data_IF_387043144811
#
_entry.id   IF_387043144811
#
_cell.length_a   1.000
_cell.length_b   1.000
_cell.length_c   1.000
_cell.angle_alpha   90.00
_cell.angle_beta   90.00
_cell.angle_gamma   90.00
#
_symmetry.space_group_name_H-M   'P 1'
#
loop_
_entity.id
_entity.type
_entity.pdbx_description
1 polymer ?
#
# COMPACT_ATOMS: atom_id res chain seq x y z
N UNK A 1 10.03 15.56 -8.03
CA UNK A 1 8.79 16.63 -8.20
C UNK A 1 8.00 16.85 -6.90
N UNK A 2 7.37 18.08 -6.93
CA UNK A 2 6.84 18.86 -5.07
C UNK A 2 5.43 18.49 -5.90
N UNK A 3 4.92 17.30 -5.49
CA UNK A 3 3.51 16.91 -5.65
C UNK A 3 2.36 18.03 -4.21
N UNK A 4 3.01 18.55 -3.48
CA UNK A 4 2.10 19.02 -2.06
C UNK A 4 1.95 20.72 -2.93
N UNK A 5 3.15 20.97 -4.28
CA UNK A 5 2.91 22.21 -4.48
C UNK A 5 1.97 22.30 -5.72
N UNK A 6 2.04 21.26 -6.58
CA UNK A 6 1.00 21.15 -7.45
C UNK A 6 -0.38 20.45 -7.17
N UNK A 7 -0.37 20.37 -6.07
CA UNK A 7 -1.99 20.42 -5.02
C UNK A 7 -2.51 21.54 -5.04
N UNK A 8 -1.53 22.69 -4.38
CA UNK A 8 -1.88 24.10 -4.36
C UNK A 8 -2.06 24.74 -5.86
N UNK A 9 -1.10 24.64 -6.52
CA UNK A 9 -1.57 25.25 -7.85
C UNK A 9 -2.73 24.90 -8.61
N UNK A 10 -3.52 23.39 -8.50
CA UNK A 10 -4.65 22.71 -8.97
C UNK A 10 -6.34 23.39 -7.61
N UNK A 11 -5.75 23.66 -6.67
CA UNK A 11 -6.71 24.10 -5.56
C UNK A 11 -6.83 25.72 -5.45
N UNK A 12 -5.88 26.19 -6.22
CA UNK A 12 -6.42 27.86 -6.95
C UNK A 12 -6.86 27.90 -8.10
N UNK A 13 -6.73 27.48 -9.19
CA UNK A 13 -6.99 26.84 -10.01
C UNK A 13 -8.38 26.76 -9.75
N UNK A 14 -9.32 25.54 -9.13
CA UNK A 14 -10.41 24.86 -8.74
C UNK A 14 -11.26 25.90 -8.01
N UNK A 15 -10.72 27.02 -7.27
CA UNK A 15 -11.33 28.28 -6.75
C UNK A 15 -11.39 29.04 -7.37
N UNK A 16 -10.87 30.03 -8.38
CA UNK A 16 -10.58 30.48 -9.42
C UNK A 16 -11.90 30.12 -10.38
N UNK A 17 -12.11 29.15 -10.84
CA UNK A 17 -13.06 28.72 -11.79
C UNK A 17 -14.45 28.92 -10.88
N UNK A 18 -14.27 28.12 -9.82
CA UNK A 18 -15.80 28.32 -8.76
C UNK A 18 -15.76 30.01 -8.65
N UNK A 19 -14.86 31.18 -8.69
CA UNK A 19 -15.46 32.28 -8.18
C UNK A 19 -15.69 32.73 -9.46
N UNK A 20 -15.57 32.43 -10.41
CA UNK A 20 -16.52 33.04 -12.12
C UNK A 20 -17.79 32.37 -11.97
N UNK A 21 -19.05 31.96 -11.10
CA UNK A 21 -20.10 31.83 -10.90
C UNK A 21 -20.58 31.36 -12.09
N UNK A 22 -20.12 30.85 -13.02
CA UNK A 22 -19.85 30.22 -14.13
C UNK A 22 -20.43 28.74 -14.22
N UNK A 23 -21.61 28.09 -14.41
CA UNK A 23 -22.00 26.60 -14.16
C UNK A 23 -21.13 25.85 -15.41
N UNK A 24 -21.56 26.50 -16.55
CA UNK A 24 -20.09 26.08 -17.24
C UNK A 24 -18.70 25.61 -17.33
N UNK A 25 -18.61 26.30 -16.34
CA UNK A 25 -17.40 26.44 -15.55
C UNK A 25 -16.66 25.33 -14.52
N UNK A 26 -18.17 24.81 -14.20
CA UNK A 26 -17.93 23.74 -12.86
C UNK A 26 -17.09 22.82 -13.31
N UNK A 27 -17.31 22.20 -14.54
CA UNK A 27 -16.44 20.93 -14.97
C UNK A 27 -14.87 21.52 -15.03
N UNK A 28 -14.34 22.56 -14.95
CA UNK A 28 -12.84 22.93 -14.93
C UNK A 28 -12.51 23.13 -13.38
N UNK A 29 -13.51 23.25 -12.20
CA UNK A 29 -13.39 23.10 -11.00
C UNK A 29 -13.21 21.58 -10.50
N UNK A 30 -13.97 20.71 -11.24
CA UNK A 30 -13.91 19.63 -10.88
C UNK A 30 -12.62 18.76 -11.01
N UNK A 31 -12.15 18.82 -12.55
CA UNK A 31 -11.28 18.71 -13.04
C UNK A 31 -9.63 19.07 -11.81
N UNK A 32 -9.72 20.19 -11.71
CA UNK A 32 -8.41 20.55 -11.03
C UNK A 32 -8.63 20.27 -9.28
N UNK A 33 -9.84 20.14 -9.25
CA UNK A 33 -9.71 19.52 -7.72
C UNK A 33 -9.29 17.68 -7.61
N UNK A 34 -9.98 17.38 -8.66
CA UNK A 34 -9.51 15.91 -8.99
C UNK A 34 -8.18 15.69 -9.19
N UNK A 35 -7.33 16.67 -10.08
CA UNK A 35 -5.83 16.77 -9.87
C UNK A 35 -4.81 17.02 -8.48
N UNK A 36 -5.73 17.94 -8.00
CA UNK A 36 -5.34 18.25 -6.34
C UNK A 36 -5.59 17.10 -5.75
N UNK A 37 -6.74 16.30 -5.42
CA UNK A 37 -6.98 15.07 -4.74
C UNK A 37 -5.22 13.85 -5.31
N UNK A 38 -5.34 13.83 -6.45
CA UNK A 38 -4.33 12.94 -6.90
C UNK A 38 -2.70 13.38 -6.66
N UNK A 39 -2.45 14.59 -6.45
CA UNK A 39 -1.08 15.17 -6.55
C UNK A 39 -1.00 14.80 -4.59
N UNK A 40 -2.25 15.15 -3.63
CA UNK A 40 -1.78 15.24 -2.63
C UNK A 40 -1.42 13.53 -2.32
N UNK A 41 -2.49 12.31 -2.58
CA UNK A 41 -2.27 10.94 -2.37
C UNK A 41 -1.20 10.71 -3.28
N UNK A 42 -0.12 10.98 -3.99
CA UNK A 42 1.54 10.74 -5.08
C UNK A 42 2.45 11.30 -3.59
N UNK A 43 1.99 12.73 -2.90
CA UNK A 43 2.99 13.44 -2.16
C UNK A 43 2.79 12.61 -1.01
N UNK A 44 1.87 11.70 -0.46
CA UNK A 44 1.91 10.56 0.77
C UNK A 44 2.57 9.66 0.06
N UNK A 45 2.40 9.16 -0.83
CA UNK A 45 2.93 7.70 -1.40
C UNK A 45 4.90 8.30 -1.80
N UNK A 46 4.84 9.58 -1.54
CA UNK A 46 6.64 10.16 -1.77
C UNK A 46 7.18 9.46 -0.16
N UNK A 47 5.98 9.77 0.97
CA UNK A 47 6.77 9.20 2.10
C UNK A 47 6.89 7.81 2.48
N UNK A 48 5.98 7.32 1.81
CA UNK A 48 6.86 5.36 1.78
C UNK A 48 6.99 4.95 0.73
N UNK A 49 8.46 5.81 0.28
CA UNK A 49 8.92 5.20 -1.31
C UNK A 49 10.01 4.03 -1.18
N UNK A 50 10.22 4.06 0.02
CA UNK A 50 11.75 2.93 0.09
C UNK A 50 10.88 1.55 0.82
N UNK A 51 8.98 1.09 0.83
CA UNK A 51 8.38 0.55 1.25
C UNK A 51 7.67 0.55 0.11
N UNK A 52 7.29 1.19 -0.95
CA UNK A 52 6.15 1.00 -1.72
C UNK A 52 6.50 0.22 -3.00
N UNK A 53 5.63 -0.91 -3.55
CA UNK A 53 5.92 -1.68 -4.55
C UNK A 53 6.75 -0.78 -5.73
N UNK A 54 7.81 -0.91 -6.69
CA UNK A 54 8.09 -0.43 -7.50
C UNK A 54 7.09 -0.65 -8.72
N UNK A 55 6.53 -2.07 -8.83
CA UNK A 55 5.40 -2.32 -10.01
C UNK A 55 3.91 -1.58 -9.59
N UNK A 56 3.80 -1.18 -8.63
CA UNK A 56 2.73 -0.32 -8.17
C UNK A 56 2.83 1.17 -8.86
N UNK A 57 3.93 1.73 -9.11
CA UNK A 57 4.14 2.70 -9.35
C UNK A 57 3.67 3.44 -10.79
N UNK A 58 3.36 1.82 -11.08
CA UNK A 58 2.82 2.16 -12.82
C UNK A 58 1.28 2.30 -13.29
N UNK A 59 0.31 2.22 -12.13
CA UNK A 59 -0.75 1.65 -11.60
C UNK A 59 -1.54 3.12 -10.77
N UNK A 60 -1.57 4.39 -11.33
CA UNK A 60 -1.55 5.52 -10.86
C UNK A 60 -3.08 5.83 -10.02
N UNK A 61 -3.92 5.43 -9.56
CA UNK A 61 -5.35 5.58 -9.13
C UNK A 61 -5.05 6.20 -7.61
N UNK A 62 -5.63 6.75 -7.18
CA UNK A 62 -5.66 7.75 -5.55
C UNK A 62 -6.30 6.57 -4.87
N UNK A 63 -7.45 5.65 -5.33
CA UNK A 63 -7.92 4.63 -4.43
C UNK A 63 -6.68 3.38 -4.34
N UNK A 64 -6.02 2.96 -4.86
CA UNK A 64 -5.06 1.65 -5.34
C UNK A 64 -4.01 2.47 -4.62
N UNK A 65 -3.19 3.55 -4.88
CA UNK A 65 -2.27 3.86 -4.01
C UNK A 65 -2.84 3.78 -2.66
N UNK A 66 -3.85 4.55 -2.33
CA UNK A 66 -3.82 4.48 -0.70
C UNK A 66 -4.36 2.86 0.13
N UNK A 67 -4.58 2.33 -0.96
CA UNK A 67 -5.15 1.05 -0.31
C UNK A 67 -3.71 0.04 -0.09
N UNK A 68 -2.51 0.54 -0.80
CA UNK A 68 -0.68 0.00 -0.78
C UNK A 68 -0.59 0.12 0.22
N UNK A 69 -0.81 1.80 0.62
CA UNK A 69 -0.33 2.27 1.92
C UNK A 69 -0.69 2.03 3.30
N UNK A 70 -2.21 1.98 3.34
CA UNK A 70 -2.37 0.68 4.10
C UNK A 70 -1.97 -0.51 4.34
N UNK A 71 -1.90 -1.32 3.46
CA UNK A 71 -1.05 -2.52 3.46
C UNK A 71 0.01 -2.54 3.91
N UNK A 72 1.16 -0.95 3.88
CA UNK A 72 2.29 -0.85 4.36
C UNK A 72 1.89 -0.10 6.17
N UNK A 73 1.22 0.19 5.91
CA UNK A 73 1.27 1.19 6.93
C UNK A 73 -0.20 0.79 7.30
N UNK A 74 -0.99 0.37 8.14
CA UNK A 74 -2.51 0.33 8.59
C UNK A 74 -2.92 1.54 9.26
N UNK A 75 -2.11 2.70 9.50
CA UNK A 75 -2.40 3.78 9.87
C UNK A 75 -2.22 5.14 8.78
N UNK A 76 -1.85 4.65 7.78
CA UNK A 76 -1.58 5.73 6.87
C UNK A 76 -2.71 7.01 6.59
N UNK A 77 -4.05 6.46 6.33
CA UNK A 77 -5.06 7.30 6.06
C UNK A 77 -5.74 7.82 7.45
N UNK A 78 -4.60 8.02 8.48
CA UNK A 78 -5.45 8.93 9.87
C UNK A 78 -4.65 10.00 9.96
N UNK A 79 -5.22 10.97 10.40
CA UNK A 79 -4.62 12.24 10.87
C UNK A 79 -3.39 11.97 11.95
N UNK A 80 -2.46 12.81 12.45
CA UNK A 80 -1.74 12.53 13.02
C UNK A 80 -1.38 14.18 13.89
N UNK A 81 -0.60 14.05 15.26
CA UNK A 81 -0.01 15.22 15.41
C UNK A 81 1.51 14.76 16.16
N UNK A 82 2.79 15.95 15.79
CA UNK A 82 3.87 15.43 16.15
C UNK A 82 4.35 16.52 17.57
N UNK A 83 4.87 16.02 18.55
CA UNK A 83 5.55 16.67 19.80
C UNK A 83 6.81 15.96 20.09
N UNK A 84 7.32 16.85 20.60
CA UNK A 84 8.63 16.53 21.17
C UNK A 84 9.45 17.16 22.71
N UNK A 85 9.66 16.43 22.99
CA UNK A 85 10.29 17.10 24.39
C UNK A 85 11.53 16.89 24.59
N UNK A 86 12.20 17.34 25.94
CA UNK A 86 13.88 16.83 26.07
C UNK A 86 13.62 15.89 27.17
N UNK A 87 13.97 14.76 26.92
CA UNK A 87 14.30 13.90 28.46
C UNK A 87 15.45 14.37 29.22
N UNK A 88 14.92 14.07 30.57
CA UNK A 88 15.91 14.73 31.67
C UNK A 88 16.65 13.87 32.05
N UNK A 89 16.43 12.82 32.06
CA UNK A 89 16.79 10.91 31.98
C UNK A 89 16.84 10.31 30.92
N UNK A 90 17.61 10.14 30.39
CA UNK A 90 17.87 8.68 29.27
C UNK A 90 16.93 7.44 29.45
N UNK A 91 15.92 7.37 28.73
CA UNK A 91 14.57 6.44 28.54
C UNK A 91 13.57 6.54 29.38
N UNK A 92 13.49 7.85 30.00
CA UNK A 92 12.14 8.30 30.69
C UNK A 92 11.63 9.38 30.14
N UNK A 93 10.38 9.37 29.24
CA UNK A 93 9.32 10.36 28.52
C UNK A 93 9.39 11.80 29.17
N UNK A 94 9.82 12.92 28.60
CA UNK A 94 9.52 13.88 28.87
C UNK A 94 8.68 14.38 29.34
N UNK A 95 8.73 15.34 30.75
CA UNK A 95 7.66 15.81 31.68
C UNK A 95 7.24 16.76 30.89
N UNK A 96 7.31 17.39 29.55
CA UNK A 96 6.87 18.70 28.83
C UNK A 96 6.74 17.98 27.56
N UNK A 97 6.36 17.82 26.93
CA UNK A 97 6.08 17.88 25.49
C UNK A 97 5.58 18.89 24.85
N UNK A 98 6.41 19.77 23.59
CA UNK A 98 6.26 20.85 23.18
C UNK A 98 5.62 20.29 21.31
N UNK A 99 4.34 20.61 21.20
CA UNK A 99 3.95 20.14 19.74
C UNK A 99 3.95 20.82 18.46
N UNK A 100 4.44 20.60 17.68
CA UNK A 100 4.90 20.66 16.16
C UNK A 100 3.42 20.91 15.42
N UNK A 101 2.49 20.59 15.73
CA UNK A 101 0.92 20.53 15.20
C UNK A 101 0.36 19.45 14.69
N UNK A 102 -0.03 19.39 13.78
CA UNK A 102 -1.32 18.01 13.83
C UNK A 102 -1.25 17.92 11.82
N UNK A 103 -1.52 17.01 11.13
CA UNK A 103 -1.54 16.82 9.86
C UNK A 103 -3.22 16.76 9.80
N UNK A 104 -3.92 16.99 9.17
CA UNK A 104 -4.86 16.73 8.19
C UNK A 104 -4.53 16.04 7.26
N UNK A 105 -5.38 14.63 7.11
CA UNK A 105 -5.02 13.43 5.63
C UNK A 105 -6.54 13.56 4.94
N UNK A 106 -5.54 13.44 3.59
CA UNK A 106 -6.73 13.12 2.34
C UNK A 106 -6.83 11.33 2.69
N UNK A 107 -7.89 11.15 3.30
CA UNK A 107 -8.25 9.39 3.75
C UNK A 107 -9.12 8.89 2.86
N UNK A 108 -8.84 7.34 3.16
CA UNK A 108 -9.59 6.48 2.16
C UNK A 108 -10.97 7.08 2.05
N UNK A 109 -11.68 7.21 2.76
CA UNK A 109 -13.27 7.52 3.23
C UNK A 109 -13.42 9.26 2.34
N UNK A 110 -12.45 9.74 2.21
CA UNK A 110 -12.78 11.26 1.03
C UNK A 110 -12.28 10.48 -0.06
N UNK A 111 -11.50 9.86 -0.13
CA UNK A 111 -11.18 9.08 -1.98
C UNK A 111 -12.26 9.16 -2.29
N UNK A 112 -12.78 7.68 -1.19
CA UNK A 112 -14.19 7.19 -1.83
C UNK A 112 -15.47 8.02 -1.64
N UNK A 113 -15.54 8.80 -1.31
CA UNK A 113 -16.71 10.10 -1.40
C UNK A 113 -16.90 10.73 -2.55
N UNK A 114 -15.22 11.14 -2.87
CA UNK A 114 -15.22 12.36 -3.55
C UNK A 114 -14.55 12.26 -5.27
N UNK A 115 -13.89 11.55 -5.00
CA UNK A 115 -13.03 11.33 -6.12
C UNK A 115 -13.72 10.71 -7.00
N UNK A 116 -14.61 9.75 -6.97
CA UNK A 116 -15.65 8.88 -8.44
C UNK A 116 -16.49 10.08 -8.31
N UNK A 117 -16.86 11.15 -7.61
CA UNK A 117 -18.31 11.77 -7.45
C UNK A 117 -17.20 13.38 -8.56
N UNK A 118 -16.56 13.50 -8.32
CA UNK A 118 -15.54 13.96 -9.50
C UNK A 118 -15.16 14.02 -10.64
N UNK A 119 -15.00 12.58 -11.34
CA UNK A 119 -15.31 11.71 -12.34
C UNK A 119 -16.89 11.82 -12.80
N UNK A 120 -17.52 11.79 -12.27
CA UNK A 120 -19.06 11.98 -13.08
C UNK A 120 -19.45 13.05 -13.76
N UNK A 121 -18.50 14.28 -13.32
CA UNK A 121 -19.15 15.75 -13.77
C UNK A 121 -18.49 15.80 -14.61
N UNK A 122 -16.94 15.18 -15.25
CA UNK A 122 -16.45 15.02 -16.75
C UNK A 122 -16.65 14.44 -17.48
N UNK A 123 -17.40 13.33 -17.14
CA UNK A 123 -18.18 12.89 -18.20
C UNK A 123 -19.77 13.00 -19.12
N UNK A 124 -19.85 13.06 -20.50
CA UNK A 124 -21.15 13.27 -21.03
C UNK A 124 -22.19 12.65 -20.53
N UNK A 125 -23.71 12.99 -20.26
CA UNK A 125 -24.08 12.00 -19.72
C UNK A 125 -24.46 10.97 -20.36
N UNK A 126 -25.01 9.96 -19.08
CA UNK A 126 -25.21 8.74 -20.13
C UNK A 126 -26.34 8.22 -20.46
N UNK A 127 -26.65 7.26 -22.08
CA UNK A 127 -28.28 7.38 -22.77
C UNK A 127 -28.84 6.94 -21.42
N UNK A 128 -29.21 6.52 -20.54
CA UNK A 128 -29.74 6.42 -19.58
C UNK A 128 -30.15 7.70 -18.81
N UNK A 129 -29.20 8.28 -18.25
CA UNK A 129 -29.71 9.64 -18.00
C UNK A 129 -30.49 10.48 -19.15
N UNK A 130 -30.24 10.52 -20.57
CA UNK A 130 -31.03 11.51 -21.09
C UNK A 130 -32.44 10.81 -21.28
N UNK A 131 -32.24 9.62 -21.38
CA UNK A 131 -33.75 8.75 -21.48
C UNK A 131 -34.92 9.38 -19.91
N UNK A 132 -34.21 9.47 -19.06
CA UNK A 132 -35.04 9.49 -17.69
C UNK A 132 -34.94 10.91 -17.38
N UNK A 133 -34.48 12.00 -18.35
CA UNK A 133 -34.64 13.29 -18.53
C UNK A 133 -33.54 14.36 -17.42
N UNK A 134 -32.70 13.60 -17.11
CA UNK A 134 -32.66 13.95 -16.09
C UNK A 134 -31.43 15.07 -15.88
N UNK A 135 -31.47 16.39 -15.37
CA UNK A 135 -30.71 17.70 -15.63
C UNK A 135 -29.62 17.70 -14.73
N UNK A 136 -28.66 18.19 -15.12
CA UNK A 136 -27.32 18.70 -14.54
C UNK A 136 -28.01 19.32 -13.41
N UNK A 137 -28.02 18.86 -12.10
CA UNK A 137 -27.96 19.78 -11.02
C UNK A 137 -26.62 20.16 -10.51
N UNK A 138 -26.49 21.52 -10.93
CA UNK A 138 -25.32 22.78 -10.94
C UNK A 138 -25.28 22.84 -9.46
N UNK A 139 -26.10 23.27 -8.81
CA UNK A 139 -26.33 24.02 -7.22
C UNK A 139 -25.41 22.86 -6.31
N UNK A 140 -25.78 21.63 -6.97
CA UNK A 140 -25.53 19.93 -5.98
C UNK A 140 -23.75 20.01 -6.47
N UNK A 141 -23.97 20.39 -7.81
CA UNK A 141 -22.08 19.77 -8.07
C UNK A 141 -21.32 20.93 -7.74
N UNK A 142 -21.64 22.56 -7.25
CA UNK A 142 -20.77 23.51 -6.75
C UNK A 142 -20.67 23.11 -5.39
N UNK A 143 -21.77 22.79 -4.46
CA UNK A 143 -21.15 22.52 -3.17
C UNK A 143 -20.80 21.53 -2.86
N UNK A 144 -20.45 20.79 -3.69
CA UNK A 144 -19.40 19.54 -3.76
C UNK A 144 -18.38 19.86 -4.01
N UNK A 145 -17.72 20.53 -5.26
CA UNK A 145 -16.78 21.52 -5.47
C UNK A 145 -16.32 22.58 -4.08
N UNK A 146 -17.11 23.11 -3.79
CA UNK A 146 -16.58 23.77 -2.55
C UNK A 146 -16.51 23.01 -1.15
N UNK A 147 -17.00 22.34 -1.02
CA UNK A 147 -17.17 21.47 0.30
C UNK A 147 -15.26 20.65 0.29
N UNK A 148 -15.21 19.81 -1.31
CA UNK A 148 -13.96 19.44 -1.46
C UNK A 148 -12.71 20.56 -1.35
N UNK A 149 -12.85 21.33 -2.45
CA UNK A 149 -11.88 22.50 -1.99
C UNK A 149 -11.79 23.37 -0.53
N UNK A 150 -12.71 22.99 -0.10
CA UNK A 150 -12.30 23.60 1.72
C UNK A 150 -11.74 22.21 2.19
N UNK A 151 -11.97 21.27 1.79
CA UNK A 151 -11.38 19.69 2.72
C UNK A 151 -9.79 19.74 2.04
N UNK A 152 -9.67 19.93 1.24
CA UNK A 152 -8.46 20.17 0.39
C UNK A 152 -7.30 21.20 0.89
N UNK A 153 -7.82 22.24 1.16
CA UNK A 153 -6.99 23.53 1.76
C UNK A 153 -6.95 23.11 3.26
N UNK A 154 -7.54 22.83 3.98
CA UNK A 154 -7.50 22.21 5.53
C UNK A 154 -6.40 21.28 5.08
N UNK A 155 -6.39 20.09 4.14
CA UNK A 155 -5.16 19.34 4.06
C UNK A 155 -3.66 20.10 3.80
N UNK A 156 -4.22 21.19 2.93
CA UNK A 156 -2.32 21.85 2.60
C UNK A 156 -2.53 22.70 3.68
N UNK A 157 -3.19 22.99 4.47
CA UNK A 157 -2.91 24.11 5.61
C UNK A 157 -2.01 22.95 6.90
N UNK A 158 -1.73 22.17 6.78
CA UNK A 158 -1.36 21.33 7.77
C UNK A 158 0.45 21.69 8.16
N UNK A 159 0.50 22.20 8.89
CA UNK A 159 2.12 22.77 9.76
C UNK A 159 2.71 21.64 9.47
N UNK A 160 2.81 20.30 9.91
CA UNK A 160 3.13 19.15 9.73
C UNK A 160 2.76 18.29 8.75
N UNK A 161 3.01 17.51 7.66
CA UNK A 161 2.50 16.31 6.63
C UNK A 161 3.52 15.37 6.73
N UNK A 162 3.24 14.38 5.93
CA UNK A 162 3.98 13.06 5.52
C UNK A 162 5.12 13.08 6.79
N UNK A 163 4.88 12.96 7.67
CA UNK A 163 5.49 12.54 9.07
C UNK A 163 5.30 10.85 9.05
N UNK A 164 6.37 9.99 8.55
CA UNK A 164 6.39 8.94 8.35
C UNK A 164 7.50 8.28 9.75
N UNK A 165 7.28 7.92 11.06
CA UNK A 165 7.88 7.25 12.18
C UNK A 165 7.79 5.72 12.10
N UNK A 166 8.57 4.90 12.61
CA UNK A 166 8.23 3.49 12.31
C UNK A 166 9.35 2.45 12.90
N UNK A 167 9.31 1.58 13.05
CA UNK A 167 10.41 0.86 13.25
C UNK A 167 10.64 -0.28 11.49
N UNK A 168 11.88 -0.36 11.33
CA UNK A 168 12.25 -1.10 9.87
C UNK A 168 13.43 -2.06 10.42
N UNK A 169 13.43 -3.04 10.04
CA UNK A 169 13.76 -4.19 9.31
C UNK A 169 14.64 -4.30 7.85
N UNK A 170 15.82 -3.92 7.99
CA UNK A 170 17.00 -4.21 6.61
C UNK A 170 17.46 -5.51 6.80
N UNK A 171 17.33 -5.92 5.32
CA UNK A 171 18.45 -6.65 5.13
C UNK A 171 18.92 -6.74 3.48
N UNK A 172 19.71 -7.74 3.02
CA UNK A 172 19.83 -8.26 1.57
C UNK A 172 19.23 -9.31 0.76
N UNK A 173 18.42 -9.51 0.22
CA UNK A 173 17.99 -10.50 -0.42
C UNK A 173 18.63 -12.23 -0.50
N UNK A 174 18.47 -13.06 -0.01
CA UNK A 174 19.36 -14.20 0.03
C UNK A 174 19.65 -14.54 -1.51
N UNK A 175 18.08 -14.58 -2.16
CA UNK A 175 18.38 -15.03 -3.75
C UNK A 175 19.09 -13.85 -4.82
N UNK A 176 18.71 -12.56 -4.72
CA UNK A 176 19.44 -11.87 -5.68
C UNK A 176 20.00 -10.64 -5.31
N UNK A 177 20.13 -10.46 -3.62
CA UNK A 177 20.96 -9.53 -3.58
C UNK A 177 20.40 -8.05 -2.78
N UNK A 178 19.87 -8.00 -3.19
CA UNK A 178 18.55 -6.56 -3.57
C UNK A 178 18.18 -6.19 -1.90
N UNK A 179 18.75 -4.96 -1.44
CA UNK A 179 18.06 -4.52 -0.55
C UNK A 179 16.49 -4.54 -0.29
N UNK A 180 16.46 -5.00 0.45
CA UNK A 180 14.63 -4.96 1.27
C UNK A 180 14.72 -4.35 2.30
N UNK A 181 13.86 -3.06 2.33
CA UNK A 181 13.42 -2.34 3.74
C UNK A 181 11.76 -2.96 3.71
N UNK A 182 11.70 -3.30 5.07
CA UNK A 182 10.21 -3.58 5.92
C UNK A 182 10.19 -2.81 6.84
N UNK A 183 8.96 -2.26 7.11
CA UNK A 183 8.20 -2.11 8.40
C UNK A 183 7.78 -2.88 9.35
N UNK A 184 7.62 -2.99 10.47
CA UNK A 184 7.37 -3.75 11.70
C UNK A 184 6.24 -2.72 12.35
N UNK A 185 5.31 -3.02 12.51
CA UNK A 185 3.82 -2.51 12.50
C UNK A 185 3.85 -2.57 14.42
N UNK A 186 3.69 -1.91 14.80
CA UNK A 186 3.80 -1.79 16.10
C UNK A 186 3.09 -3.04 16.80
N UNK A 187 3.30 -4.10 18.01
CA UNK A 187 3.07 -5.05 18.25
C UNK A 187 2.59 -6.44 18.01
N UNK A 188 2.84 -5.83 16.38
CA UNK A 188 3.59 -7.47 15.74
C UNK A 188 4.71 -7.82 15.75
N UNK A 189 4.73 -9.10 16.33
CA UNK A 189 5.87 -10.10 16.69
C UNK A 189 6.50 -11.33 15.32
N UNK A 190 5.60 -11.10 14.42
CA UNK A 190 5.60 -11.95 13.21
C UNK A 190 5.26 -10.80 11.82
N UNK A 191 5.80 -10.75 10.57
CA UNK A 191 5.89 -9.87 9.90
C UNK A 191 6.12 -10.37 8.47
N UNK A 192 5.14 -10.34 7.34
CA UNK A 192 5.69 -11.14 5.76
C UNK A 192 6.15 -10.14 5.35
N UNK A 193 8.02 -10.13 4.74
CA UNK A 193 8.34 -9.33 3.77
C UNK A 193 8.88 -10.50 2.47
N UNK A 194 8.54 -9.35 1.27
CA UNK A 194 8.89 -10.07 -0.21
C UNK A 194 9.65 -8.72 -0.52
N UNK A 195 10.51 -9.68 -1.72
CA UNK A 195 11.76 -8.90 -2.18
C UNK A 195 10.96 -8.35 -3.71
N UNK A 196 10.71 -7.01 -3.95
CA UNK A 196 10.57 -6.71 -4.98
C UNK A 196 11.35 -7.28 -6.16
N UNK A 197 12.09 -7.46 -6.27
CA UNK A 197 13.04 -7.48 -7.28
C UNK A 197 13.14 -8.88 -8.02
N UNK A 198 12.88 -9.91 -6.96
CA UNK A 198 12.86 -11.50 -7.48
C UNK A 198 11.49 -12.18 -6.97
N UNK A 199 10.70 -11.98 -6.00
CA UNK A 199 9.64 -12.29 -5.16
C UNK A 199 9.95 -13.02 -4.31
N UNK A 200 11.22 -13.69 -3.78
CA UNK A 200 11.26 -14.30 -2.78
C UNK A 200 10.68 -13.74 -1.49
N UNK A 201 10.15 -14.86 -0.39
CA UNK A 201 9.45 -14.13 0.63
C UNK A 201 10.02 -14.94 2.03
N UNK A 202 9.84 -13.72 2.89
CA UNK A 202 10.45 -13.81 4.25
C UNK A 202 9.60 -14.14 5.65
N UNK A 203 10.10 -14.40 6.68
CA UNK A 203 8.93 -14.13 7.81
C UNK A 203 9.63 -13.30 8.40
N UNK A 204 9.80 -11.99 9.11
CA UNK A 204 10.47 -11.13 9.94
C UNK A 204 9.84 -11.45 11.38
N UNK A 205 10.57 -12.07 12.22
CA UNK A 205 10.35 -12.51 13.95
C UNK A 205 11.20 -11.04 14.46
N UNK A 206 10.89 -10.38 15.54
CA UNK A 206 11.14 -9.38 16.51
C UNK A 206 11.42 -10.84 17.75
N UNK A 207 12.78 -10.21 18.19
CA UNK A 207 13.72 -11.17 19.13
C UNK A 207 13.57 -10.31 19.79
N UNK A 208 13.04 -8.95 19.99
CA UNK A 208 13.60 -8.00 21.00
C UNK A 208 14.84 -7.51 21.16
N UNK A 209 15.22 -6.10 22.44
CA UNK A 209 16.35 -5.49 21.99
C UNK A 209 16.65 -4.82 20.32
N UNK A 210 15.79 -4.61 19.44
CA UNK A 210 15.86 -4.03 18.51
C UNK A 210 16.67 -4.62 17.59
N UNK A 211 16.41 -6.20 18.11
CA UNK A 211 17.20 -7.55 16.68
C UNK A 211 15.77 -8.21 16.19
N UNK A 212 16.57 -8.41 14.62
CA UNK A 212 15.32 -9.26 13.84
C UNK A 212 15.91 -10.13 13.07
N UNK A 213 14.77 -11.10 13.24
CA UNK A 213 14.99 -12.36 12.58
C UNK A 213 14.19 -12.38 10.82
N UNK A 214 15.18 -12.78 9.88
CA UNK A 214 14.91 -13.63 8.85
C UNK A 214 14.83 -14.38 8.45
N UNK A 215 13.51 -14.95 8.59
CA UNK A 215 13.23 -16.66 8.12
C UNK A 215 13.17 -17.00 6.53
N UNK A 216 13.76 -17.08 5.57
CA UNK A 216 13.60 -17.61 4.12
C UNK A 216 12.37 -18.86 3.95
N UNK A 217 11.27 -18.03 2.96
CA UNK A 217 10.75 -19.12 2.62
C UNK A 217 10.92 -20.05 1.69
N UNK A 218 11.85 -21.16 2.07
CA UNK A 218 12.50 -22.15 1.39
C UNK A 218 11.77 -23.78 1.25
N UNK A 219 11.78 -24.62 0.88
CA UNK A 219 11.71 -25.62 1.24
C UNK A 219 12.82 -26.79 0.27
N UNK A 220 13.37 -27.99 1.30
CA UNK A 220 14.08 -28.73 0.46
C UNK A 220 13.10 -29.66 -0.11
N UNK A 221 13.49 -30.43 -1.66
CA UNK A 221 13.26 -31.00 -1.91
C UNK A 221 13.86 -32.31 -2.29
N UNK A 222 13.48 -33.17 -2.51
CA UNK A 222 13.95 -34.46 -2.75
C UNK A 222 13.89 -34.58 -4.47
N UNK A 223 14.66 -35.21 -5.11
CA UNK A 223 14.35 -35.59 -6.25
C UNK A 223 13.42 -36.97 -6.29
N UNK A 224 12.13 -36.83 -6.79
CA UNK A 224 11.27 -38.00 -6.96
C UNK A 224 11.56 -39.15 -7.22
N UNK A 225 12.62 -39.30 -8.18
CA UNK A 225 13.10 -40.91 -8.37
C UNK A 225 13.82 -41.60 -6.86
N UNK A 226 12.97 -42.29 -6.35
CA UNK A 226 13.02 -43.20 -5.20
C UNK A 226 14.55 -43.75 -5.03
N UNK A 227 15.56 -43.63 -6.00
CA UNK A 227 16.96 -44.73 -6.18
C UNK A 227 17.59 -43.12 -5.84
N UNK A 228 17.03 -42.02 -6.41
CA UNK A 228 17.86 -40.52 -5.87
C UNK A 228 17.48 -39.70 -5.09
N UNK A 229 18.47 -39.80 -4.00
CA UNK A 229 17.94 -38.49 -3.03
C UNK A 229 18.55 -37.43 -2.98
N UNK A 230 19.32 -37.27 -4.34
CA UNK A 230 19.92 -35.63 -4.07
C UNK A 230 18.12 -34.79 -3.96
N UNK A 231 18.81 -33.63 -3.07
CA UNK A 231 17.91 -32.73 -2.49
C UNK A 231 18.33 -31.25 -3.43
N UNK A 232 17.45 -30.35 -3.57
CA UNK A 232 17.48 -28.77 -3.93
C UNK A 232 16.55 -28.10 -3.27
N UNK A 233 17.27 -26.88 -2.70
CA UNK A 233 16.14 -25.80 -1.86
C UNK A 233 15.38 -24.96 -3.15
N UNK A 234 14.13 -25.24 -3.10
CA UNK A 234 13.17 -24.05 -3.84
C UNK A 234 12.95 -23.34 -2.76
N UNK A 235 12.38 -21.87 -3.50
CA UNK A 235 12.01 -20.97 -3.05
C UNK A 235 10.36 -21.40 -2.96
N UNK A 236 9.61 -20.68 -2.01
CA UNK A 236 8.05 -20.57 -2.20
C UNK A 236 7.37 -20.04 -3.43
N UNK A 237 8.04 -19.20 -4.02
CA UNK A 237 7.55 -18.15 -5.12
C UNK A 237 7.93 -19.28 -6.36
N UNK A 238 8.73 -20.52 -6.60
CA UNK A 238 9.27 -21.27 -7.64
C UNK A 238 8.36 -22.89 -7.45
N UNK A 239 7.30 -22.72 -6.59
CA UNK A 239 6.34 -24.22 -6.81
C UNK A 239 5.01 -23.30 -7.16
N UNK A 240 5.44 -23.68 -8.11
CA UNK A 240 4.18 -23.53 -9.42
C UNK A 240 4.06 -24.83 -10.15
N UNK A 241 2.77 -25.70 -10.52
CA UNK A 241 2.25 -26.25 -11.09
C UNK A 241 2.92 -26.79 -12.58
N UNK A 242 3.50 -27.54 -12.94
CA UNK A 242 4.39 -27.48 -14.07
C UNK A 242 5.67 -26.97 -14.46
N UNK A 243 6.07 -26.45 -13.18
CA UNK A 243 7.58 -26.15 -13.16
C UNK A 243 8.64 -27.59 -12.98
N UNK A 244 9.18 -27.80 -13.67
CA UNK A 244 10.39 -28.95 -13.39
C UNK A 244 11.79 -28.32 -13.31
N UNK A 245 12.45 -29.31 -12.83
CA UNK A 245 14.23 -29.25 -12.73
C UNK A 245 14.45 -30.37 -12.87
N UNK A 246 15.78 -30.38 -13.41
CA UNK A 246 16.54 -31.18 -14.11
C UNK A 246 17.53 -32.11 -12.84
N UNK A 247 17.41 -33.19 -12.80
CA UNK A 247 18.78 -33.61 -10.77
C UNK A 247 19.70 -33.58 -11.65
N UNK A 248 20.52 -33.36 -10.87
CA UNK A 248 22.06 -32.59 -11.28
C UNK A 248 23.19 -34.58 -10.79
N UNK A 249 22.18 -35.82 -10.72
CA UNK A 249 22.50 -37.19 -10.60
C UNK A 249 22.00 -37.94 -10.94
N UNK A 250 20.83 -38.17 -10.95
CA UNK A 250 20.75 -38.99 -12.41
C UNK A 250 19.82 -38.83 -13.57
N UNK A 251 20.14 -36.87 -13.56
CA UNK A 251 19.91 -36.48 -14.93
C UNK A 251 17.97 -36.49 -15.28
N UNK A 252 17.10 -37.08 -14.54
CA UNK A 252 15.99 -37.25 -14.42
C UNK A 252 15.07 -35.72 -14.17
N UNK A 253 13.90 -35.58 -15.05
CA UNK A 253 13.04 -34.74 -15.20
C UNK A 253 12.11 -34.69 -13.92
N UNK A 254 12.21 -33.80 -12.63
CA UNK A 254 11.39 -33.61 -12.29
C UNK A 254 10.04 -32.45 -11.97
N UNK A 255 8.93 -33.10 -11.90
CA UNK A 255 8.04 -31.68 -12.48
C UNK A 255 7.20 -31.38 -11.03
N UNK A 256 7.11 -30.34 -10.61
CA UNK A 256 5.99 -30.09 -9.51
C UNK A 256 4.85 -30.35 -10.06
N UNK A 257 3.99 -31.06 -9.06
CA UNK A 257 2.03 -31.29 -9.28
C UNK A 257 1.63 -31.26 -8.14
N UNK A 258 0.20 -30.74 -8.30
CA UNK A 258 -0.66 -30.85 -7.24
C UNK A 258 -0.85 -32.69 -6.73
N UNK A 259 -0.94 -32.90 -6.11
CA UNK A 259 -1.44 -34.52 -5.63
C UNK A 259 -2.17 -34.11 -4.21
N UNK A 260 -3.21 -35.16 -4.24
CA UNK A 260 -3.95 -35.38 -3.24
C UNK A 260 -3.32 -36.92 -2.62
N UNK A 261 -3.01 -36.97 -1.07
CA UNK A 261 -2.81 -38.59 -0.68
C UNK A 261 -3.90 -39.00 0.49
N UNK A 262 -4.16 -40.07 0.46
CA UNK A 262 -5.29 -40.77 1.16
C UNK A 262 -4.47 -41.54 2.29
N UNK A 263 -4.60 -41.14 3.88
CA UNK A 263 -3.77 -42.53 4.12
C UNK A 263 -5.05 -43.24 5.25
N UNK A 264 -5.15 -44.19 5.02
CA UNK A 264 -5.99 -45.23 5.28
C UNK A 264 -5.86 -45.84 7.31
N UNK A 265 -6.30 -45.65 8.31
CA UNK A 265 -6.03 -45.52 9.69
C UNK A 265 -6.27 -47.16 9.94
N UNK A 266 -5.07 -47.85 10.32
CA UNK A 266 -4.68 -49.24 10.38
C UNK A 266 -5.69 -49.92 11.36
N UNK A 267 -6.68 -50.31 10.61
CA UNK A 267 -7.81 -50.98 11.77
C UNK A 267 -7.57 -52.22 12.36
N UNK A 268 -7.38 -51.33 13.86
CA UNK A 268 -6.73 -52.55 14.91
C UNK A 268 -7.89 -53.74 15.48
N UNK A 269 -8.43 -54.36 14.76
CA UNK A 269 -8.94 -55.79 15.19
C UNK A 269 -8.69 -56.45 14.95
N UNK A 270 -7.82 -57.15 15.40
CA UNK A 270 -7.61 -58.57 14.95
C UNK A 270 -9.32 -59.74 16.02
N UNK A 271 -9.55 -59.92 14.74
CA UNK A 271 -10.57 -61.25 14.65
C UNK A 271 -9.75 -62.02 15.61
N UNK A 272 -10.14 -62.77 16.89
CA UNK A 272 -9.47 -63.56 17.41
C UNK A 272 -10.43 -65.50 16.90
#
# INVERSE_FOLDING_TARGET
MNYRNLARIHLKSAKDELGTKSDQRLKYSALELRMAMEALTYDRALAYKDEFPPDEYETWQPRKVMSVLLEIDPRADKDSSLAIGIEEQYGVPAPKMNSLGSEKVLCMSVLRKHYDALGSYLHVQSMRQVRDGAILDFNRMRARCEEIASFVALVLSSPIFNVTLGSFANSKCVECESPIRKRIPDGQREVLAECHQCKATYTITDEGEGGVKWTPHQQEVECANTNCHQKIVVWHHELEVGRHWKCKNCNGENTFVLAISYKETPNTYKAS
#
